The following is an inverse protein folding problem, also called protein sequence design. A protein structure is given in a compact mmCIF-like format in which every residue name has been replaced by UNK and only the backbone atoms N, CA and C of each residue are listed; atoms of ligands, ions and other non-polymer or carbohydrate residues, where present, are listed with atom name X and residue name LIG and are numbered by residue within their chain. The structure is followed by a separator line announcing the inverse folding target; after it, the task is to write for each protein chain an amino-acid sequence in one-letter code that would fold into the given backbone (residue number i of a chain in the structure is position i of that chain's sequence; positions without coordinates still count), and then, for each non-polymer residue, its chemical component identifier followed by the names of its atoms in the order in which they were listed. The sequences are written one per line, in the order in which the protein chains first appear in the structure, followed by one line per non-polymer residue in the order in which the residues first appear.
data_IF_878930692376
#
_entry.id   IF_878930692376
#
_cell.length_a   1.000
_cell.length_b   1.000
_cell.length_c   1.000
_cell.angle_alpha   90.00
_cell.angle_beta   90.00
_cell.angle_gamma   90.00
#
_symmetry.space_group_name_H-M   'P 1'
#
loop_
_entity.id
_entity.type
_entity.pdbx_description
1 polymer ?
#
# COMPACT_ATOMS: atom_id res chain seq x y z
N UNK A 1 -9.34 -31.19 -53.29
CA UNK A 1 -10.34 -30.53 -52.67
C UNK A 1 -10.53 -30.75 -51.19
N UNK A 2 -10.33 -29.99 -50.57
CA UNK A 2 -10.91 -29.41 -49.04
C UNK A 2 -9.66 -28.24 -48.48
N UNK A 3 -10.48 -27.19 -48.51
CA UNK A 3 -9.83 -26.43 -48.05
C UNK A 3 -10.47 -26.35 -46.41
N UNK A 4 -9.57 -26.21 -45.44
CA UNK A 4 -9.61 -26.24 -43.93
C UNK A 4 -9.84 -24.91 -43.75
N UNK A 5 -11.04 -24.20 -43.38
CA UNK A 5 -11.64 -23.09 -42.64
C UNK A 5 -11.15 -23.46 -41.40
N UNK A 6 -10.27 -22.75 -40.33
CA UNK A 6 -10.37 -22.97 -39.08
C UNK A 6 -11.36 -21.53 -38.39
N UNK A 7 -12.23 -21.77 -38.29
CA UNK A 7 -12.84 -20.57 -37.49
C UNK A 7 -12.40 -20.08 -35.91
N UNK A 8 -11.74 -18.90 -36.15
CA UNK A 8 -12.24 -18.10 -35.04
C UNK A 8 -12.64 -18.56 -33.51
N UNK A 9 -11.54 -18.46 -32.56
CA UNK A 9 -12.23 -17.88 -31.19
C UNK A 9 -11.08 -16.66 -30.82
N UNK A 10 -12.10 -15.25 -30.99
CA UNK A 10 -11.02 -14.29 -30.57
C UNK A 10 -11.58 -14.50 -29.05
N UNK A 11 -11.01 -15.00 -27.51
CA UNK A 11 -10.92 -14.40 -26.55
C UNK A 11 -10.95 -12.62 -26.18
N UNK A 12 -12.27 -11.96 -26.44
CA UNK A 12 -12.61 -11.07 -25.73
C UNK A 12 -11.85 -11.08 -24.24
N UNK A 13 -11.22 -11.01 -23.53
CA UNK A 13 -10.73 -10.92 -22.22
C UNK A 13 -10.95 -9.24 -22.14
N UNK A 14 -12.83 -9.53 -21.72
CA UNK A 14 -13.22 -8.30 -21.20
C UNK A 14 -12.41 -7.46 -19.67
N UNK A 15 -12.06 -6.62 -19.97
CA UNK A 15 -11.12 -5.93 -19.18
C UNK A 15 -11.86 -5.20 -18.51
N UNK A 16 -12.70 -6.03 -16.92
CA UNK A 16 -13.67 -5.15 -16.48
C UNK A 16 -13.13 -3.85 -15.55
N UNK A 17 -12.65 -2.95 -16.12
CA UNK A 17 -12.21 -1.60 -15.72
C UNK A 17 -13.91 -1.14 -14.77
N UNK A 18 -13.72 -1.81 -13.77
CA UNK A 18 -14.46 -1.45 -12.31
C UNK A 18 -14.01 -0.05 -12.39
N UNK A 19 -14.61 1.17 -12.31
CA UNK A 19 -13.90 2.38 -11.89
C UNK A 19 -13.48 2.10 -10.32
N UNK A 20 -12.03 1.98 -10.32
CA UNK A 20 -11.63 2.27 -9.04
C UNK A 20 -12.73 3.65 -8.32
N UNK A 21 -12.97 3.84 -7.26
CA UNK A 21 -13.71 4.91 -6.78
C UNK A 21 -12.93 6.01 -6.80
N UNK A 22 -12.98 7.22 -7.51
CA UNK A 22 -12.14 8.19 -7.66
C UNK A 22 -12.22 8.80 -6.30
N UNK A 23 -11.48 8.21 -5.06
CA UNK A 23 -10.73 8.79 -4.02
C UNK A 23 -10.32 10.06 -4.46
N UNK A 24 -11.08 10.80 -3.33
CA UNK A 24 -10.93 12.75 -3.56
C UNK A 24 -9.46 12.41 -2.89
N UNK A 25 -8.77 13.51 -3.51
CA UNK A 25 -8.02 13.72 -2.94
C UNK A 25 -7.58 14.15 -1.42
N UNK A 26 -6.49 13.65 -0.82
CA UNK A 26 -6.50 13.73 0.48
C UNK A 26 -5.97 15.19 1.23
N UNK A 27 -5.30 15.35 0.47
CA UNK A 27 -4.63 17.22 0.85
C UNK A 27 -4.38 17.63 -0.57
N UNK A 28 -4.24 19.36 -0.98
CA UNK A 28 -3.65 19.26 -2.12
C UNK A 28 -2.46 20.01 -1.84
N UNK A 29 -1.69 19.95 -0.59
CA UNK A 29 -0.32 20.44 -0.14
C UNK A 29 0.49 19.40 0.71
N UNK A 30 0.97 19.37 0.13
CA UNK A 30 2.24 18.35 -0.05
C UNK A 30 3.00 18.07 1.73
N UNK A 31 3.37 19.55 2.48
CA UNK A 31 3.52 20.03 3.36
C UNK A 31 2.82 19.29 4.26
N UNK A 32 1.25 19.51 4.42
CA UNK A 32 0.29 19.18 5.42
C UNK A 32 -0.02 17.43 5.22
N UNK A 33 0.22 16.83 3.90
CA UNK A 33 -0.04 15.59 3.87
C UNK A 33 1.28 14.89 4.31
N UNK A 34 2.61 15.50 4.06
CA UNK A 34 3.48 14.85 4.85
C UNK A 34 3.42 14.77 6.29
N UNK A 35 3.38 16.09 6.98
CA UNK A 35 2.96 16.27 8.72
C UNK A 35 2.03 15.00 8.80
N UNK A 36 1.03 14.90 8.27
CA UNK A 36 0.05 14.28 8.89
C UNK A 36 0.47 12.71 8.59
N UNK A 37 1.23 12.18 7.58
CA UNK A 37 1.82 10.99 7.25
C UNK A 37 2.82 10.59 8.28
N UNK A 38 3.41 11.45 8.72
CA UNK A 38 4.69 11.20 9.33
C UNK A 38 3.91 11.62 10.63
N UNK A 39 3.41 12.07 11.27
CA UNK A 39 2.73 12.56 12.66
C UNK A 39 2.17 10.44 13.02
N UNK A 40 1.27 10.17 12.25
CA UNK A 40 1.31 8.75 12.46
C UNK A 40 2.38 7.83 12.30
N UNK A 41 3.31 8.10 11.29
CA UNK A 41 4.12 7.21 11.04
C UNK A 41 5.13 6.64 12.18
N UNK A 42 5.88 7.66 13.19
CA UNK A 42 6.43 7.97 14.26
C UNK A 42 5.65 7.54 15.13
N UNK A 43 4.55 6.96 15.66
CA UNK A 43 3.87 6.32 16.52
C UNK A 43 4.93 4.67 16.41
N UNK A 44 4.96 4.22 15.59
CA UNK A 44 5.72 3.05 15.35
C UNK A 44 7.38 3.26 15.07
N UNK A 45 8.01 2.52 15.32
CA UNK A 45 9.90 2.48 15.29
C UNK A 45 10.01 2.53 13.66
N UNK A 46 10.64 3.74 13.30
CA UNK A 46 10.44 3.65 11.96
C UNK A 46 12.35 3.30 11.49
N UNK A 47 12.81 2.92 10.28
CA UNK A 47 13.87 2.39 9.58
C UNK A 47 14.60 3.80 9.03
N UNK A 48 13.56 4.57 8.43
CA UNK A 48 14.16 5.38 6.94
C UNK A 48 12.37 6.44 6.96
N UNK A 49 12.52 7.43 6.99
CA UNK A 49 12.13 8.53 6.23
C UNK A 49 12.59 9.70 5.76
N UNK A 50 12.24 9.61 4.71
CA UNK A 50 12.61 11.04 3.74
C UNK A 50 11.89 12.33 3.51
N UNK A 51 11.20 13.43 3.95
CA UNK A 51 10.47 14.50 3.05
C UNK A 51 10.46 14.79 2.06
N UNK A 52 12.14 14.78 1.27
CA UNK A 52 12.63 14.83 0.05
C UNK A 52 11.77 13.81 -1.03
N UNK A 53 12.03 12.70 0.04
CA UNK A 53 11.64 11.27 -1.34
C UNK A 53 9.96 11.36 -1.02
N UNK A 54 9.64 11.87 -0.05
CA UNK A 54 8.37 11.61 0.20
C UNK A 54 7.93 9.81 0.89
N UNK A 55 9.29 9.70 1.26
CA UNK A 55 9.19 8.24 2.12
C UNK A 55 9.21 7.71 3.19
N UNK A 56 8.65 6.83 3.52
CA UNK A 56 8.56 6.53 5.17
C UNK A 56 8.73 4.76 5.02
N UNK A 57 9.33 4.33 5.62
CA UNK A 57 9.47 2.88 6.28
C UNK A 57 9.30 2.76 7.24
N UNK A 58 8.96 1.81 8.13
CA UNK A 58 8.99 0.96 9.39
C UNK A 58 9.87 0.18 9.60
N UNK A 59 10.40 -0.08 10.82
CA UNK A 59 10.77 -1.39 10.98
C UNK A 59 9.84 -2.24 10.84
N UNK A 60 10.40 -3.89 11.20
CA UNK A 60 9.58 -4.74 12.02
C UNK A 60 8.64 -4.72 13.17
N UNK A 61 7.37 -4.80 12.79
CA UNK A 61 6.64 -4.49 13.99
C UNK A 61 5.60 -5.87 14.15
N UNK A 62 6.16 -6.22 15.46
CA UNK A 62 5.05 -7.48 15.72
C UNK A 62 3.92 -7.52 16.47
N UNK A 63 2.76 -8.12 15.26
CA UNK A 63 1.45 -8.32 16.60
C UNK A 63 1.47 -9.25 17.32
N UNK A 64 2.16 -10.76 16.58
CA UNK A 64 2.63 -11.18 17.79
C UNK A 64 3.51 -11.81 17.56
N UNK A 65 4.01 -13.11 18.65
CA UNK A 65 5.42 -13.55 18.44
C UNK A 65 6.21 -13.84 17.48
N UNK A 66 5.29 -14.88 16.28
CA UNK A 66 5.16 -15.28 15.38
C UNK A 66 4.40 -15.01 13.81
N UNK A 67 4.13 -13.25 14.22
CA UNK A 67 3.31 -12.89 13.15
C UNK A 67 3.91 -11.19 13.42
N UNK A 68 4.72 -10.75 12.17
CA UNK A 68 5.46 -9.36 11.85
C UNK A 68 5.13 -8.56 10.23
N UNK A 69 5.28 -7.33 10.62
CA UNK A 69 4.94 -6.80 9.16
C UNK A 69 5.51 -5.42 9.61
N UNK A 70 5.89 -5.03 8.23
CA UNK A 70 6.55 -3.76 7.76
C UNK A 70 5.75 -2.73 6.85
N UNK A 71 5.27 -1.58 7.07
CA UNK A 71 4.68 -0.16 6.35
C UNK A 71 5.32 0.00 5.87
N UNK A 72 5.34 1.01 4.23
CA UNK A 72 5.96 1.93 3.23
C UNK A 72 4.83 2.66 2.90
N UNK A 73 4.93 3.78 3.47
CA UNK A 73 4.15 5.31 2.90
C UNK A 73 4.88 5.85 2.26
N UNK A 74 4.35 6.28 0.68
CA UNK A 74 4.69 6.97 -0.54
C UNK A 74 3.89 8.14 -1.11
N UNK A 75 4.31 8.91 -0.80
CA UNK A 75 3.77 10.64 -0.84
C UNK A 75 4.35 11.02 -2.52
N UNK A 76 3.39 10.69 -3.65
CA UNK A 76 3.77 11.23 -5.28
C UNK A 76 2.98 12.41 -5.44
N UNK A 77 3.54 13.31 -5.88
CA UNK A 77 3.05 14.48 -7.40
C UNK A 77 2.26 13.68 -8.07
N UNK A 78 1.09 13.32 -7.86
CA UNK A 78 -0.02 13.40 -9.93
C UNK A 78 -0.48 14.78 -10.18
N UNK A 79 -0.36 14.68 -11.55
CA UNK A 79 -1.05 15.87 -12.13
C UNK A 79 -1.20 17.14 -11.22
N UNK A 80 -2.55 16.90 -10.57
CA UNK A 80 -3.02 18.38 -9.88
C UNK A 80 -3.02 18.17 -8.67
N UNK A 81 -2.61 16.66 -7.99
CA UNK A 81 -2.93 16.57 -6.61
C UNK A 81 -2.08 15.61 -6.04
N UNK A 82 -1.72 15.47 -4.97
CA UNK A 82 -0.73 14.43 -3.92
C UNK A 82 -1.17 13.29 -3.40
N UNK A 83 -0.66 12.00 -4.36
CA UNK A 83 -1.38 10.58 -3.64
C UNK A 83 -0.78 10.10 -2.81
N UNK A 84 -0.97 9.71 -1.62
CA UNK A 84 -0.59 8.92 -0.41
C UNK A 84 -0.86 7.32 -0.50
N UNK A 85 0.24 6.59 -1.09
CA UNK A 85 0.13 5.38 -0.92
C UNK A 85 0.76 4.29 0.13
N UNK A 86 0.21 3.43 0.48
CA UNK A 86 0.78 2.68 1.52
C UNK A 86 0.91 1.22 1.19
N UNK A 87 1.76 0.41 1.28
CA UNK A 87 2.22 -0.83 1.20
C UNK A 87 2.67 -1.21 2.52
N UNK A 88 2.34 -2.66 2.99
CA UNK A 88 2.48 -3.68 3.61
C UNK A 88 3.17 -4.43 3.33
N UNK A 89 4.36 -5.37 4.00
CA UNK A 89 4.93 -6.44 3.71
C UNK A 89 4.78 -7.38 5.21
N UNK A 90 4.83 -8.61 5.44
CA UNK A 90 3.90 -9.67 6.17
C UNK A 90 4.61 -10.40 5.79
N UNK A 91 4.95 -11.42 7.03
CA UNK A 91 5.84 -12.40 7.36
C UNK A 91 5.08 -13.20 8.70
N UNK A 92 5.15 -14.72 8.92
CA UNK A 92 4.57 -15.21 9.91
C UNK A 92 5.67 -16.47 9.49
N UNK A 93 6.06 -17.32 10.87
CA UNK A 93 6.77 -18.57 11.05
C UNK A 93 5.73 -19.36 11.51
N UNK A 94 6.35 -20.91 12.04
CA UNK A 94 5.16 -21.34 12.34
C UNK A 94 5.79 -21.95 14.33
N UNK A 95 7.40 -21.53 14.46
CA UNK A 95 7.71 -21.35 15.80
C UNK A 95 8.93 -20.58 15.75
N UNK A 96 9.29 -20.21 17.69
CA UNK A 96 10.24 -18.66 17.44
C UNK A 96 11.74 -19.39 16.30
N UNK A 97 11.70 -20.60 16.52
CA UNK A 97 13.02 -21.46 15.95
C UNK A 97 12.41 -21.37 14.20
N UNK A 98 11.47 -21.18 13.60
CA UNK A 98 11.03 -21.55 12.28
C UNK A 98 11.33 -20.32 11.43
N UNK A 99 11.68 -20.72 10.15
CA UNK A 99 12.40 -19.57 9.36
C UNK A 99 10.59 -18.50 8.93
N UNK A 100 11.14 -17.36 8.82
CA UNK A 100 10.21 -16.18 7.95
C UNK A 100 9.84 -16.74 7.29
N UNK A 101 8.28 -16.78 6.90
CA UNK A 101 7.75 -16.70 5.25
C UNK A 101 6.98 -15.81 5.04
N UNK A 102 6.89 -15.31 3.99
CA UNK A 102 5.83 -14.52 3.29
C UNK A 102 4.57 -14.56 3.10
N UNK A 103 3.72 -13.63 3.86
CA UNK A 103 2.01 -14.00 4.02
C UNK A 103 1.44 -12.80 3.00
N UNK A 104 0.13 -12.74 2.79
CA UNK A 104 -0.47 -12.11 2.29
C UNK A 104 -0.28 -10.95 2.81
N UNK A 105 -0.46 -9.34 2.57
CA UNK A 105 -0.20 -8.19 2.83
C UNK A 105 -1.77 -7.74 3.53
N UNK A 106 -1.37 -7.17 4.88
CA UNK A 106 -2.28 -6.96 5.82
C UNK A 106 -3.17 -5.40 5.31
N UNK A 107 -4.44 -5.90 4.67
CA UNK A 107 -4.88 -4.80 3.96
C UNK A 107 -5.56 -3.99 5.32
N UNK A 108 -5.83 -4.32 6.38
CA UNK A 108 -6.52 -3.80 7.65
C UNK A 108 -5.67 -3.04 7.93
N UNK A 109 -4.11 -2.76 8.15
CA UNK A 109 -3.11 -1.86 8.56
C UNK A 109 -2.90 -0.87 7.41
N UNK A 110 -2.94 -1.63 6.44
CA UNK A 110 -3.26 -0.22 4.91
C UNK A 110 -4.32 1.22 5.51
N UNK A 111 -5.20 -0.15 5.68
CA UNK A 111 -6.52 1.12 5.50
C UNK A 111 -7.05 1.95 6.81
N UNK A 112 -6.41 1.60 8.29
CA UNK A 112 -6.23 2.12 9.08
C UNK A 112 -4.96 3.12 9.42
N UNK A 113 -4.04 2.77 8.33
CA UNK A 113 -3.18 3.68 8.69
C UNK A 113 -3.18 4.75 7.76
N UNK A 114 -4.44 4.85 6.52
CA UNK A 114 -4.58 5.94 5.53
C UNK A 114 -6.21 6.49 6.57
N UNK A 115 -6.65 5.91 7.40
CA UNK A 115 -7.37 6.60 7.96
C UNK A 115 -7.51 7.71 9.35
N UNK A 116 -6.12 6.94 9.93
CA UNK A 116 -5.72 7.81 10.65
C UNK A 116 -4.66 9.08 10.67
N UNK A 117 -4.19 8.82 9.23
CA UNK A 117 -3.54 10.14 8.46
C UNK A 117 -4.63 11.27 7.76
N UNK A 118 -5.91 10.53 7.71
CA UNK A 118 -6.92 11.31 7.14
C UNK A 118 -7.58 12.57 8.50
N UNK A 119 -7.61 11.56 9.67
CA UNK A 119 -7.93 12.10 10.42
C UNK A 119 -7.02 13.32 11.16
N UNK A 120 -5.78 12.79 10.72
CA UNK A 120 -4.67 13.75 11.46
C UNK A 120 -4.63 15.11 10.14
N UNK A 121 -4.98 15.30 9.35
CA UNK A 121 -5.36 16.42 8.55
C UNK A 121 -7.24 17.19 8.82
N UNK A 122 -7.85 16.48 9.79
CA UNK A 122 -8.44 17.38 9.83
C UNK A 122 -8.80 18.38 10.86
#
# INVERSE_FOLDING_TARGET
MKNFYLLLVVILVSCSSTPKPVQKPISDNYDQLWNAAYKVAITYPLKDFSKKSGTLESEWIYLEENHRYKFFITLEKKVDTFQLEIDTLHQTQASKQAPWRWHAPLSNIQEQLKMKIHESLS
#
